data_IF_216871608214
#
_entry.id   IF_216871608214
#
_cell.length_a   1.000
_cell.length_b   1.000
_cell.length_c   1.000
_cell.angle_alpha   90.00
_cell.angle_beta   90.00
_cell.angle_gamma   90.00
#
_symmetry.space_group_name_H-M   'P 1'
#
loop_
_entity.id
_entity.type
_entity.pdbx_description
1 polymer ?
#
# COMPACT_ATOMS: atom_id res chain seq x y z
N UNK A 1 10.17 -15.89 -5.76
CA UNK A 1 9.26 -14.63 -5.03
C UNK A 1 9.42 -14.07 -3.89
N UNK A 2 9.12 -14.98 -3.37
CA UNK A 2 8.70 -14.69 -1.61
C UNK A 2 10.27 -13.78 -1.62
N UNK A 3 11.11 -14.20 -1.73
CA UNK A 3 12.42 -13.61 -1.32
C UNK A 3 13.07 -12.40 -2.30
N UNK A 4 12.59 -12.19 -3.35
CA UNK A 4 12.41 -10.78 -4.03
C UNK A 4 11.32 -9.89 -3.45
N UNK A 5 9.99 -9.97 -2.87
CA UNK A 5 9.73 -9.17 -2.40
C UNK A 5 10.14 -8.90 -1.33
N UNK A 6 10.67 -9.63 -0.08
CA UNK A 6 11.14 -9.44 0.76
C UNK A 6 12.61 -8.43 0.96
N UNK A 7 13.64 -8.61 -0.49
CA UNK A 7 14.70 -7.65 -0.68
C UNK A 7 14.13 -6.43 -1.42
N UNK A 8 13.25 -6.59 -1.89
CA UNK A 8 12.81 -5.16 -2.37
C UNK A 8 11.83 -4.28 -1.46
N UNK A 9 11.09 -5.12 -0.61
CA UNK A 9 10.89 -4.30 0.61
C UNK A 9 11.73 -3.64 1.94
N UNK A 10 12.64 -4.52 2.33
CA UNK A 10 13.70 -3.91 2.45
C UNK A 10 14.39 -2.75 2.39
N UNK A 11 14.63 -3.01 0.75
CA UNK A 11 15.52 -1.89 0.10
C UNK A 11 14.51 -0.58 0.30
N UNK A 12 13.19 -0.59 0.04
CA UNK A 12 12.28 0.53 0.20
C UNK A 12 12.59 1.07 1.73
N UNK A 13 12.18 0.04 2.81
CA UNK A 13 12.10 0.73 3.89
C UNK A 13 13.16 1.20 4.32
N UNK A 14 14.11 1.01 4.00
CA UNK A 14 15.66 1.58 4.28
C UNK A 14 16.06 3.00 3.38
N UNK A 15 15.30 2.98 2.59
CA UNK A 15 14.88 4.50 1.83
C UNK A 15 14.17 5.61 2.60
N UNK A 16 12.96 4.54 3.76
CA UNK A 16 11.82 5.33 4.23
C UNK A 16 12.42 6.12 5.92
N UNK A 17 13.76 4.93 6.26
CA UNK A 17 14.43 5.27 7.45
C UNK A 17 15.47 6.20 6.89
N UNK A 18 16.25 6.25 5.73
CA UNK A 18 17.00 7.39 5.51
C UNK A 18 16.26 8.67 5.47
N UNK A 19 14.96 8.79 4.64
CA UNK A 19 14.69 10.47 5.28
C UNK A 19 14.25 10.68 6.60
N UNK A 20 13.66 9.82 7.47
CA UNK A 20 13.63 10.14 8.56
C UNK A 20 15.51 10.67 9.05
N UNK A 21 16.37 9.70 9.11
CA UNK A 21 17.61 9.99 9.49
C UNK A 21 17.72 11.34 8.64
N UNK A 22 17.60 11.91 7.48
CA UNK A 22 18.27 13.31 6.91
C UNK A 22 17.15 14.14 7.92
N UNK A 23 15.64 14.12 8.18
CA UNK A 23 15.21 14.83 8.99
C UNK A 23 15.85 15.01 10.21
N UNK A 24 16.04 14.33 11.17
CA UNK A 24 16.63 13.96 12.59
C UNK A 24 18.09 14.77 12.33
N UNK A 25 19.07 14.56 11.54
CA UNK A 25 20.39 14.82 11.64
C UNK A 25 20.69 16.55 10.88
N UNK A 26 20.14 16.55 10.17
CA UNK A 26 20.31 18.01 8.96
C UNK A 26 18.96 19.10 9.32
N UNK A 27 17.49 18.88 9.28
CA UNK A 27 16.23 19.57 9.38
C UNK A 27 15.62 19.42 10.51
N UNK A 28 16.25 18.98 11.98
CA UNK A 28 15.37 19.01 13.15
C UNK A 28 15.63 20.62 13.58
N UNK A 29 17.31 21.15 13.78
CA UNK A 29 17.51 22.12 14.22
C UNK A 29 17.82 21.80 15.62
N UNK A 30 18.08 22.71 16.02
CA UNK A 30 18.83 22.56 17.71
C UNK A 30 17.90 23.47 19.01
N UNK A 31 16.63 24.14 18.22
CA UNK A 31 15.55 24.79 18.70
C UNK A 31 14.58 24.11 19.24
N UNK A 32 13.65 24.72 20.45
CA UNK A 32 12.62 24.33 21.25
C UNK A 32 11.45 25.15 20.56
N UNK A 33 11.42 25.64 19.34
CA UNK A 33 10.49 26.23 18.29
C UNK A 33 9.74 25.22 17.46
N UNK A 34 8.57 25.82 16.60
CA UNK A 34 8.18 25.39 15.74
C UNK A 34 8.49 25.17 14.87
N UNK A 35 9.02 23.91 14.14
CA UNK A 35 9.58 23.41 12.45
C UNK A 35 8.75 24.43 11.76
N UNK A 36 9.60 25.13 10.57
CA UNK A 36 9.04 25.17 9.48
C UNK A 36 8.16 23.87 8.39
N UNK A 37 7.16 24.20 7.82
CA UNK A 37 6.79 23.40 6.76
C UNK A 37 7.57 22.63 5.80
N UNK A 38 8.83 23.48 5.19
CA UNK A 38 9.89 23.09 4.18
C UNK A 38 10.88 21.78 5.35
N UNK A 39 11.00 22.18 6.62
CA UNK A 39 11.83 21.02 6.90
C UNK A 39 11.08 19.72 6.95
N UNK A 40 9.57 19.64 7.43
CA UNK A 40 8.85 18.27 7.50
C UNK A 40 8.59 17.66 6.28
N UNK A 41 8.39 18.54 4.98
CA UNK A 41 8.06 17.76 3.67
C UNK A 41 8.79 16.38 3.59
N UNK A 42 9.98 16.72 4.19
CA UNK A 42 10.75 15.18 4.12
C UNK A 42 10.27 13.95 4.81
N UNK A 43 9.45 14.17 5.60
CA UNK A 43 8.90 13.37 6.48
C UNK A 43 7.67 13.27 6.28
N UNK A 44 6.87 13.46 5.29
CA UNK A 44 5.48 13.74 4.17
C UNK A 44 6.06 12.76 3.06
N UNK A 45 7.39 13.15 2.33
CA UNK A 45 7.92 12.20 1.42
C UNK A 45 8.04 10.92 1.97
N UNK A 46 8.15 10.98 3.19
CA UNK A 46 9.07 9.37 4.12
C UNK A 46 7.39 8.67 4.20
N UNK A 47 6.38 9.14 4.11
CA UNK A 47 5.07 8.81 4.76
C UNK A 47 4.46 8.22 3.31
N UNK A 48 4.93 9.34 2.47
CA UNK A 48 4.29 8.36 0.99
C UNK A 48 5.02 6.96 0.44
N UNK A 49 6.37 7.30 0.26
CA UNK A 49 6.88 6.27 0.47
C UNK A 49 6.71 4.79 1.46
N UNK A 50 6.79 4.90 2.31
CA UNK A 50 5.98 4.08 3.11
C UNK A 50 5.15 3.26 2.68
N UNK A 51 3.75 4.09 2.60
CA UNK A 51 2.94 3.53 1.94
C UNK A 51 3.18 3.02 0.60
N UNK A 52 3.68 3.29 -0.57
CA UNK A 52 3.97 3.34 -1.59
C UNK A 52 4.93 1.31 -1.53
N UNK A 53 6.07 1.54 -0.39
CA UNK A 53 6.70 -0.08 -0.34
C UNK A 53 5.49 -1.06 0.54
N UNK A 54 4.47 -0.69 0.89
CA UNK A 54 3.38 -1.68 1.64
C UNK A 54 2.95 -1.94 0.12
N UNK A 55 2.56 -1.01 -0.68
CA UNK A 55 1.44 -1.21 -2.29
C UNK A 55 2.28 -2.40 -2.90
N UNK A 56 3.60 -2.03 -3.19
CA UNK A 56 4.32 -2.92 -4.00
C UNK A 56 4.27 -4.15 -3.48
N UNK A 57 4.54 -4.87 -2.12
CA UNK A 57 4.33 -5.94 -1.36
C UNK A 57 3.20 -6.85 -1.41
N UNK A 58 2.18 -5.53 -1.55
CA UNK A 58 0.50 -5.93 -1.55
C UNK A 58 -0.01 -6.64 -2.98
N UNK A 59 0.76 -5.62 -3.98
CA UNK A 59 0.81 -5.98 -5.36
C UNK A 59 1.33 -7.14 -5.43
N UNK A 60 2.21 -7.09 -5.60
CA UNK A 60 3.93 -8.47 -5.71
C UNK A 60 2.81 -9.85 -5.01
N UNK A 61 2.66 -9.63 -4.06
CA UNK A 61 1.78 -11.05 -3.72
C UNK A 61 0.43 -11.19 -3.85
N UNK A 62 -0.50 -10.11 -4.97
CA UNK A 62 -1.75 -10.14 -5.11
C UNK A 62 -1.42 -11.24 -7.07
N UNK A 63 -0.16 -10.48 -7.68
CA UNK A 63 0.09 -11.17 -8.94
C UNK A 63 0.42 -12.83 -8.67
N UNK A 64 1.51 -12.76 -7.39
CA UNK A 64 1.95 -13.99 -7.51
C UNK A 64 0.95 -15.26 -7.40
N UNK A 65 -0.23 -14.97 -6.16
CA UNK A 65 -1.16 -15.89 -5.91
C UNK A 65 -2.05 -15.79 -6.56
N UNK A 66 -2.66 -14.53 -6.66
CA UNK A 66 -4.41 -14.27 -7.12
C UNK A 66 -4.74 -15.35 -8.51
N UNK A 67 -4.04 -15.31 -9.52
CA UNK A 67 -4.38 -16.07 -10.55
C UNK A 67 -4.21 -17.83 -10.32
N UNK A 68 -3.82 -18.34 -9.05
CA UNK A 68 -4.42 -19.50 -8.59
C UNK A 68 -5.18 -19.53 -7.04
N UNK A 69 -6.27 -18.68 -7.02
CA UNK A 69 -7.04 -18.18 -6.11
C UNK A 69 -8.27 -18.67 -6.32
N UNK A 70 -9.17 -19.46 -5.49
CA UNK A 70 -10.48 -20.46 -5.22
C UNK A 70 -11.65 -19.31 -6.30
N UNK A 71 -12.03 -20.50 -7.31
CA UNK A 71 -12.71 -20.16 -8.32
C UNK A 71 -13.70 -19.02 -7.89
N UNK A 72 -14.74 -18.97 -6.30
CA UNK A 72 -15.04 -18.29 -6.25
C UNK A 72 -14.48 -16.39 -6.11
N UNK A 73 -13.33 -16.25 -5.58
CA UNK A 73 -12.74 -15.64 -6.15
C UNK A 73 -12.25 -15.08 -7.36
N UNK A 74 -11.88 -15.43 -8.19
CA UNK A 74 -11.63 -15.62 -9.88
C UNK A 74 -12.82 -14.95 -10.12
N UNK A 75 -14.04 -15.75 -9.70
CA UNK A 75 -15.45 -15.07 -10.30
C UNK A 75 -16.08 -13.86 -10.01
N UNK A 76 -14.87 -12.85 -9.51
CA UNK A 76 -14.86 -11.57 -9.01
C UNK A 76 -15.00 -10.60 -9.89
N UNK A 77 -13.23 -11.40 -10.92
CA UNK A 77 -12.49 -10.96 -11.83
C UNK A 77 -13.29 -10.37 -13.29
N UNK A 78 -13.26 -9.69 -13.50
CA UNK A 78 -14.08 -9.71 -15.09
C UNK A 78 -13.04 -10.20 -16.09
N UNK A 79 -13.26 -10.65 -17.00
CA UNK A 79 -12.08 -11.02 -18.47
C UNK A 79 -11.46 -10.12 -18.83
N UNK A 80 -10.33 -9.77 -19.05
CA UNK A 80 -9.43 -8.86 -19.76
C UNK A 80 -10.15 -8.22 -20.97
N UNK A 81 -10.11 -6.62 -21.16
CA UNK A 81 -10.63 -6.27 -22.38
C UNK A 81 -12.39 -5.99 -22.18
N UNK A 82 -12.97 -6.97 -20.88
CA UNK A 82 -14.47 -6.47 -20.48
C UNK A 82 -14.50 -5.78 -19.19
N UNK A 83 -15.98 -5.61 -18.95
CA UNK A 83 -16.44 -5.08 -17.72
C UNK A 83 -17.49 -6.03 -17.07
N UNK A 84 -17.92 -7.22 -18.20
CA UNK A 84 -19.01 -7.76 -17.71
C UNK A 84 -18.17 -9.20 -16.57
N UNK A 85 -18.87 -9.45 -15.64
CA UNK A 85 -18.66 -11.06 -14.95
C UNK A 85 -19.18 -12.22 -16.09
N UNK A 86 -20.07 -11.77 -16.46
CA UNK A 86 -20.22 -12.89 -17.28
C UNK A 86 -19.78 -12.89 -18.73
N UNK A 87 -19.62 -13.98 -19.26
CA UNK A 87 -18.84 -13.60 -21.02
C UNK A 87 -19.23 -14.76 -22.01
N UNK A 88 -19.51 -14.42 -22.98
CA UNK A 88 -20.23 -14.92 -23.89
C UNK A 88 -18.96 -15.41 -24.80
N UNK A 89 -19.73 -16.75 -25.45
CA UNK A 89 -18.73 -17.03 -26.75
C UNK A 89 -18.12 -16.09 -27.52
N UNK A 90 -19.16 -15.56 -28.25
CA UNK A 90 -18.33 -13.98 -28.87
C UNK A 90 -17.42 -13.35 -27.99
N UNK A 91 -17.53 -12.77 -26.83
CA UNK A 91 -16.39 -12.41 -26.18
C UNK A 91 -15.15 -13.23 -26.17
N UNK A 92 -14.79 -14.47 -25.83
CA UNK A 92 -14.17 -15.04 -25.99
C UNK A 92 -13.35 -15.54 -27.02
N UNK A 93 -13.89 -15.02 -28.73
CA UNK A 93 -13.29 -15.03 -30.07
C UNK A 93 -11.98 -14.01 -29.63
N UNK A 94 -11.96 -12.72 -29.11
CA UNK A 94 -10.66 -12.01 -28.76
C UNK A 94 -9.49 -12.85 -28.02
N UNK A 95 -9.69 -13.80 -27.67
CA UNK A 95 -8.68 -14.34 -26.31
C UNK A 95 -8.33 -15.89 -27.38
N UNK A 96 -8.87 -16.15 -28.73
CA UNK A 96 -8.16 -17.69 -29.06
C UNK A 96 -6.51 -17.49 -29.19
N UNK A 97 -6.22 -18.71 -28.98
CA UNK A 97 -4.35 -18.93 -29.00
C UNK A 97 -4.60 -18.77 -27.91
N UNK A 98 -5.09 -18.26 -26.93
CA UNK A 98 -4.53 -18.11 -25.28
C UNK A 98 -5.02 -19.49 -24.79
N UNK A 99 -3.80 -20.07 -23.41
CA UNK A 99 -4.27 -20.77 -22.41
C UNK A 99 -5.23 -20.49 -22.13
N UNK A 100 -6.30 -20.66 -20.87
CA UNK A 100 -7.17 -20.73 -19.78
C UNK A 100 -6.23 -19.99 -18.46
N UNK A 101 -5.00 -20.26 -18.52
CA UNK A 101 -4.05 -19.63 -17.64
C UNK A 101 -3.42 -18.84 -17.80
N UNK A 102 -3.06 -18.73 -19.06
CA UNK A 102 -2.53 -17.53 -19.50
C UNK A 102 -3.96 -16.23 -19.34
N UNK A 103 -4.94 -16.46 -20.05
CA UNK A 103 -6.59 -15.42 -19.71
C UNK A 103 -6.60 -15.33 -18.33
N UNK A 104 -6.58 -16.01 -17.23
CA UNK A 104 -6.67 -15.86 -15.86
C UNK A 104 -5.85 -14.80 -15.31
N UNK A 105 -4.47 -15.10 -15.72
CA UNK A 105 -3.28 -13.90 -15.61
C UNK A 105 -3.57 -12.76 -15.87
N UNK A 106 -3.92 -12.46 -17.29
CA UNK A 106 -4.05 -11.08 -17.84
C UNK A 106 -5.49 -10.67 -17.10
N UNK A 107 -6.14 -11.24 -16.88
CA UNK A 107 -7.38 -10.53 -16.28
C UNK A 107 -7.00 -10.51 -14.65
N UNK A 108 -6.43 -10.90 -14.31
CA UNK A 108 -5.92 -10.41 -13.10
C UNK A 108 -4.75 -9.62 -12.51
N UNK A 109 -3.98 -9.21 -13.88
CA UNK A 109 -2.98 -8.28 -13.79
C UNK A 109 -4.34 -6.81 -14.13
N UNK A 110 -4.94 -7.29 -15.59
CA UNK A 110 -5.67 -5.97 -15.37
C UNK A 110 -6.67 -5.65 -14.15
N UNK A 111 -6.98 -6.08 -13.41
CA UNK A 111 -7.87 -5.75 -12.25
C UNK A 111 -6.70 -5.57 -11.23
N UNK A 112 -5.69 -5.69 -11.01
CA UNK A 112 -4.59 -5.63 -9.84
C UNK A 112 -4.47 -3.76 -10.61
N UNK A 113 -3.98 -3.57 -11.71
CA UNK A 113 -4.03 -2.17 -12.22
C UNK A 113 -4.74 -0.77 -11.68
N UNK A 114 -6.42 -1.56 -11.64
CA UNK A 114 -7.32 -0.61 -11.02
C UNK A 114 -6.83 -0.93 -9.41
N UNK A 115 -6.22 -1.72 -8.75
CA UNK A 115 -6.47 -1.71 -7.26
C UNK A 115 -5.89 -0.77 -6.42
N UNK A 116 -6.35 0.00 -5.31
CA UNK A 116 -5.77 0.73 -4.81
C UNK A 116 -5.74 0.19 -2.80
N UNK A 117 -4.65 0.18 -2.18
CA UNK A 117 -4.78 -0.33 -1.15
C UNK A 117 -4.81 1.05 -0.12
N UNK A 118 -5.64 1.62 -0.57
CA UNK A 118 -5.70 2.50 0.64
C UNK A 118 -6.05 2.47 1.53
N UNK A 119 -7.11 1.66 2.42
CA UNK A 119 -7.66 1.15 3.45
C UNK A 119 -7.65 -0.07 3.88
N UNK A 120 -7.69 -0.42 5.28
CA UNK A 120 -7.24 -1.58 5.80
C UNK A 120 -8.47 -2.76 5.95
N UNK A 121 -9.49 -2.14 5.14
CA UNK A 121 -10.68 -3.35 4.29
C UNK A 121 -9.68 -3.95 3.39
N UNK A 122 -9.58 -2.85 2.32
CA UNK A 122 -9.02 -3.39 1.05
C UNK A 122 -8.16 -4.04 1.44
N UNK A 123 -7.14 -4.30 1.90
CA UNK A 123 -5.84 -4.86 2.56
C UNK A 123 -6.31 -6.31 3.18
N UNK A 124 -7.61 -6.30 4.09
CA UNK A 124 -7.86 -7.56 4.26
C UNK A 124 -8.62 -8.44 3.31
N UNK A 125 -9.21 -8.11 2.48
CA UNK A 125 -9.84 -8.46 1.45
C UNK A 125 -8.99 -8.84 0.40
N UNK A 126 -7.92 -8.25 0.24
CA UNK A 126 -6.84 -8.65 -0.50
C UNK A 126 -6.31 -10.43 0.11
N UNK A 127 -5.38 -10.11 1.62
CA UNK A 127 -4.76 -10.99 1.94
C UNK A 127 -5.64 -12.44 2.12
N UNK A 128 -7.47 -12.35 1.83
CA UNK A 128 -8.00 -13.10 2.27
C UNK A 128 -8.49 -13.99 0.89
N UNK A 129 -8.63 -13.19 -0.39
CA UNK A 129 -8.78 -13.55 -1.71
C UNK A 129 -7.57 -14.73 -1.83
N UNK A 130 -6.23 -13.92 -1.49
CA UNK A 130 -4.88 -14.93 -1.44
C UNK A 130 -4.62 -16.09 -1.05
N UNK A 131 -6.24 -16.07 -0.07
CA UNK A 131 -5.58 -17.65 1.23
C UNK A 131 -5.00 -17.42 2.32
N UNK A 132 -4.95 -16.19 2.66
CA UNK A 132 -4.12 -15.75 3.81
C UNK A 132 -5.30 -15.55 5.22
N UNK A 133 -4.61 -15.63 6.68
CA UNK A 133 -5.28 -15.70 7.43
C UNK A 133 -4.99 -14.18 8.17
N UNK A 134 -6.11 -13.58 8.21
CA UNK A 134 -6.08 -12.06 8.57
C UNK A 134 -6.01 -12.08 9.98
N UNK A 135 -6.52 -13.09 11.10
CA UNK A 135 -7.04 -12.86 12.38
C UNK A 135 -5.77 -11.97 13.02
N UNK A 136 -4.53 -12.96 12.99
CA UNK A 136 -3.08 -12.90 13.86
C UNK A 136 -2.47 -11.19 13.02
N UNK A 137 -3.38 -10.43 11.95
CA UNK A 137 -2.72 -9.55 10.94
C UNK A 137 -3.64 -7.90 11.84
N UNK A 138 -4.73 -8.12 12.52
CA UNK A 138 -5.82 -7.50 12.89
C UNK A 138 -5.41 -6.25 13.74
N UNK A 139 -4.21 -6.82 14.54
CA UNK A 139 -3.08 -6.17 15.46
C UNK A 139 -2.25 -4.44 14.73
N UNK A 140 -2.41 -4.92 13.95
CA UNK A 140 -1.51 -4.19 12.69
C UNK A 140 -2.21 -2.72 11.96
N UNK A 141 -3.71 -3.16 12.16
CA UNK A 141 -4.80 -2.29 11.01
C UNK A 141 -4.96 -0.93 11.35
N UNK A 142 -4.99 -0.68 12.50
CA UNK A 142 -5.46 0.78 13.01
C UNK A 142 -4.55 1.47 13.09
N UNK A 143 -2.73 1.03 12.98
CA UNK A 143 -1.95 1.89 12.81
C UNK A 143 -1.59 2.00 11.32
N UNK A 144 -1.71 0.95 10.38
CA UNK A 144 -2.08 1.05 9.26
C UNK A 144 -2.61 1.96 8.26
N UNK A 145 -4.04 2.11 8.83
CA UNK A 145 -5.19 3.34 8.37
C UNK A 145 -4.90 4.45 8.78
N UNK A 146 -4.20 4.69 9.92
CA UNK A 146 -3.52 6.08 9.82
C UNK A 146 -2.55 6.44 9.09
N UNK A 147 -1.72 5.39 8.49
CA UNK A 147 -0.23 6.17 8.10
C UNK A 147 -1.23 6.35 6.56
N UNK A 148 -2.38 5.42 5.77
CA UNK A 148 -2.83 5.49 5.02
C UNK A 148 -4.05 6.50 4.17
N UNK A 149 -4.40 7.27 5.54
CA UNK A 149 -5.39 8.24 5.74
C UNK A 149 -4.10 9.36 5.62
N UNK A 150 -3.75 9.45 6.37
CA UNK A 150 -1.84 10.50 6.50
C UNK A 150 -1.66 10.77 4.93
N UNK A 151 -1.57 9.68 4.66
CA UNK A 151 -0.75 9.47 2.97
C UNK A 151 -1.92 10.29 1.97
N UNK A 152 -2.89 9.47 1.94
CA UNK A 152 -4.00 10.30 1.09
C UNK A 152 -4.29 11.70 1.74
N UNK A 153 -4.11 12.56 2.77
CA UNK A 153 -4.30 13.81 2.96
C UNK A 153 -2.95 14.64 2.81
N UNK A 154 -2.13 13.74 2.53
CA UNK A 154 -0.56 14.36 1.82
C UNK A 154 -0.94 14.50 0.23
N UNK A 155 -1.57 13.27 -0.53
CA UNK A 155 -1.27 13.72 -1.78
C UNK A 155 -2.41 14.69 -2.42
N UNK A 156 -4.22 14.76 -1.91
CA UNK A 156 -4.80 14.82 -2.69
C UNK A 156 -4.77 16.22 -1.93
N UNK A 157 -4.47 16.79 -0.69
CA UNK A 157 -4.58 17.81 -0.07
C UNK A 157 -3.65 18.86 0.87
N UNK A 158 -2.51 18.22 -0.17
CA UNK A 158 -1.46 19.08 0.28
C UNK A 158 -0.94 18.99 1.71
N UNK A 159 -1.80 17.68 2.31
CA UNK A 159 -1.67 17.80 3.96
C UNK A 159 -2.37 19.02 4.61
N UNK A 160 -3.29 19.71 4.19
CA UNK A 160 -4.25 20.47 4.69
C UNK A 160 -4.74 20.07 6.17
N UNK A 161 -4.65 20.64 7.24
CA UNK A 161 -5.05 21.05 8.66
C UNK A 161 -6.61 21.67 8.55
N UNK A 162 -7.86 20.38 8.56
CA UNK A 162 -9.11 20.65 8.54
C UNK A 162 -9.50 21.72 9.49
N UNK A 163 -9.08 21.29 10.66
CA UNK A 163 -8.80 22.02 11.73
C UNK A 163 -8.56 23.51 12.23
N UNK A 164 -7.57 24.06 11.00
CA UNK A 164 -6.86 25.11 11.24
C UNK A 164 -7.40 26.62 11.36
N UNK A 165 -7.55 27.02 12.57
CA UNK A 165 -8.30 28.20 12.89
C UNK A 165 -7.42 29.25 12.03
N UNK A 166 -8.09 30.52 12.01
CA UNK A 166 -7.51 31.67 11.17
C UNK A 166 -5.96 32.27 11.23
N UNK A 167 -5.22 31.48 11.88
CA UNK A 167 -3.55 31.47 11.70
C UNK A 167 -2.86 30.63 11.00
N UNK A 168 -1.53 30.78 10.73
CA UNK A 168 -1.02 30.22 9.68
C UNK A 168 -0.90 28.78 9.30
N UNK A 169 -1.24 27.68 10.08
CA UNK A 169 -1.02 26.74 10.40
C UNK A 169 -2.17 25.64 8.95
N UNK A 170 -1.29 26.07 7.65
CA UNK A 170 -2.43 25.21 7.07
C UNK A 170 -2.28 23.62 6.67
N UNK A 171 -1.00 23.52 7.05
CA UNK A 171 -0.24 22.16 7.41
C UNK A 171 -0.58 21.29 8.58
N UNK A 172 -1.14 19.71 8.40
CA UNK A 172 -1.06 19.51 9.78
C UNK A 172 0.47 18.69 10.78
N UNK A 173 0.91 18.93 11.64
CA UNK A 173 2.34 18.51 11.89
C UNK A 173 2.29 17.11 12.11
N UNK A 174 3.23 16.53 11.40
CA UNK A 174 3.96 15.13 11.73
C UNK A 174 5.45 14.95 12.47
N UNK A 175 5.74 14.34 13.14
CA UNK A 175 6.49 14.29 13.92
C UNK A 175 7.82 12.75 13.90
N UNK A 176 8.90 12.47 13.57
CA UNK A 176 9.69 11.12 13.91
C UNK A 176 9.17 10.09 14.41
N UNK A 177 8.86 10.50 15.92
CA UNK A 177 8.16 9.05 16.34
C UNK A 177 6.98 8.84 15.79
N UNK A 178 6.07 9.27 15.23
CA UNK A 178 4.90 9.20 14.33
C UNK A 178 4.98 8.13 13.58
N UNK A 179 5.93 8.45 12.67
CA UNK A 179 6.64 7.93 11.39
C UNK A 179 7.18 7.01 12.09
N UNK A 180 8.26 6.58 12.89
CA UNK A 180 9.11 5.42 13.46
C UNK A 180 7.58 4.32 13.57
N UNK A 181 6.93 4.86 14.47
CA UNK A 181 5.39 3.69 14.99
C UNK A 181 5.18 2.96 13.61
N UNK A 182 4.92 3.79 12.78
CA UNK A 182 4.36 3.26 11.45
C UNK A 182 5.49 2.49 10.70
N UNK A 183 6.66 3.05 10.84
CA UNK A 183 7.23 2.19 9.48
C UNK A 183 7.63 1.02 10.39
N UNK A 184 8.01 0.76 12.21
CA UNK A 184 8.03 -0.47 12.62
C UNK A 184 6.43 -1.77 12.45
N UNK A 185 5.32 -0.73 12.60
CA UNK A 185 3.72 -1.56 12.60
C UNK A 185 4.04 -2.22 11.12
N UNK A 186 4.51 -1.20 9.68
CA UNK A 186 4.82 -2.02 8.46
C UNK A 186 5.33 -3.05 8.19
N UNK A 187 6.89 -2.60 9.15
CA UNK A 187 7.69 -4.30 9.12
C UNK A 187 6.97 -5.65 9.74
N UNK A 188 6.71 -5.32 11.02
CA UNK A 188 6.03 -6.65 11.25
C UNK A 188 4.59 -6.99 10.62
N UNK A 189 3.90 -6.03 10.25
CA UNK A 189 2.70 -6.36 9.32
C UNK A 189 3.54 -7.63 8.11
N UNK A 190 4.63 -6.80 7.37
CA UNK A 190 4.68 -7.49 5.80
C UNK A 190 5.56 -8.65 6.88
N UNK A 191 6.14 -8.75 7.43
CA UNK A 191 7.10 -10.04 8.02
C UNK A 191 5.93 -11.23 8.46
N UNK A 192 4.68 -10.85 8.99
CA UNK A 192 3.76 -11.73 9.88
C UNK A 192 3.25 -11.81 8.20
N UNK A 193 2.81 -11.40 7.68
CA UNK A 193 2.53 -12.01 6.27
C UNK A 193 3.14 -12.59 4.80
N UNK A 194 4.39 -12.49 4.92
CA UNK A 194 5.53 -13.24 4.29
C UNK A 194 6.01 -14.03 5.36
N UNK A 195 5.54 -14.66 6.66
CA UNK A 195 5.66 -16.09 6.84
C UNK A 195 4.51 -16.92 6.50
N UNK A 196 3.09 -16.56 6.25
CA UNK A 196 2.21 -16.81 5.67
C UNK A 196 2.34 -18.14 4.42
N UNK A 197 3.08 -17.43 3.94
CA UNK A 197 3.82 -17.94 1.89
C UNK A 197 4.14 -18.61 1.87
#
# INVERSE_FOLDING_TARGET
>A
MKQEITQRFDRNIARVKNLVSIYRTQLAGAGQGRRGHQQTDVLRAATVLLHASLEDVLRSLAYWKLPAAQAAVLDQIPIVGGTAMKVSLGGLSAHRGKTVDDLIKESTDASLERSNYNNSTEVSFLLQAIGLNTAPLAQYMVKLEEAMKRRHRIVHRADENPNGGRGNHRVASISPPTLDAWIVNTENFVCDVLAQV
#
